data_IF_744745924852
#
_entry.id   IF_744745924852
#
_cell.length_a   1.000
_cell.length_b   1.000
_cell.length_c   1.000
_cell.angle_alpha   90.00
_cell.angle_beta   90.00
_cell.angle_gamma   90.00
#
_symmetry.space_group_name_H-M   'P 1'
#
loop_
_entity.id
_entity.type
_entity.pdbx_description
1 polymer ?
#
# COMPACT_ATOMS: atom_id res chain seq x y z
N UNK A 1 -5.22 -0.59 -2.92
CA UNK A 1 -5.52 -0.61 -4.01
C UNK A 1 -6.93 -0.64 -4.56
N UNK A 2 -7.35 -1.98 -4.58
CA UNK A 2 -8.40 -2.78 -5.16
C UNK A 2 -9.68 -2.11 -4.40
N UNK A 3 -9.59 -1.53 -3.12
CA UNK A 3 -10.74 -1.04 -2.49
C UNK A 3 -10.85 0.06 -3.08
N UNK A 4 -10.41 1.35 -3.53
CA UNK A 4 -10.31 2.44 -3.96
C UNK A 4 -10.62 2.59 -5.42
N UNK A 5 -10.25 1.53 -6.13
CA UNK A 5 -10.67 1.11 -7.90
C UNK A 5 -12.24 0.98 -7.18
N UNK A 6 -12.66 -0.01 -6.62
CA UNK A 6 -14.18 -0.48 -6.40
C UNK A 6 -14.52 1.18 -5.68
N UNK A 7 -14.47 2.16 -5.11
CA UNK A 7 -15.04 2.91 -4.66
C UNK A 7 -15.18 3.64 -5.93
N UNK A 8 -13.88 4.27 -6.85
CA UNK A 8 -14.20 5.08 -7.89
C UNK A 8 -15.14 4.67 -9.12
N UNK A 9 -15.39 3.48 -8.93
CA UNK A 9 -16.15 2.82 -10.23
C UNK A 9 -17.47 2.81 -9.62
N UNK A 10 -17.77 3.00 -8.43
CA UNK A 10 -19.03 2.82 -7.82
C UNK A 10 -19.89 4.73 -7.44
N UNK A 11 -18.52 5.09 -7.64
CA UNK A 11 -18.82 6.56 -7.24
C UNK A 11 -18.88 7.00 -8.56
N UNK A 12 -18.90 6.45 -9.82
CA UNK A 12 -19.39 7.25 -11.43
C UNK A 12 -18.27 7.32 -11.71
N UNK A 13 -16.88 6.85 -11.64
CA UNK A 13 -16.10 6.97 -12.79
C UNK A 13 -15.98 6.35 -13.66
N UNK A 14 -15.93 7.13 -15.01
CA UNK A 14 -16.07 5.68 -16.19
C UNK A 14 -14.79 5.24 -16.11
N UNK A 15 -15.17 3.76 -16.70
CA UNK A 15 -14.10 2.77 -16.87
C UNK A 15 -12.81 2.99 -17.19
N UNK A 16 -12.97 3.88 -18.26
CA UNK A 16 -12.06 4.36 -19.66
C UNK A 16 -11.15 4.89 -18.77
N UNK A 17 -11.83 5.98 -18.01
CA UNK A 17 -10.92 6.76 -17.54
C UNK A 17 -10.27 6.51 -16.18
N UNK A 18 -10.78 5.44 -15.57
CA UNK A 18 -10.26 4.40 -14.33
C UNK A 18 -9.06 3.79 -14.49
N UNK A 19 -9.17 2.90 -15.75
CA UNK A 19 -8.34 2.22 -16.51
C UNK A 19 -7.22 3.10 -16.77
N UNK A 20 -6.86 4.23 -17.60
CA UNK A 20 -6.30 5.19 -17.76
C UNK A 20 -5.56 6.02 -16.93
N UNK A 21 -6.14 6.04 -15.80
CA UNK A 21 -5.41 6.75 -14.34
C UNK A 21 -4.66 4.99 -13.76
N UNK A 22 -5.25 3.80 -13.30
CA UNK A 22 -4.95 3.37 -12.57
C UNK A 22 -4.13 2.31 -13.17
N UNK A 23 -3.92 1.89 -14.81
CA UNK A 23 -2.93 0.75 -15.43
C UNK A 23 -1.71 1.91 -15.64
N UNK A 24 -0.93 0.44 -14.92
CA UNK A 24 0.53 0.98 -14.80
C UNK A 24 0.98 1.82 -13.34
N UNK A 25 0.28 2.23 -12.71
CA UNK A 25 0.52 2.80 -11.96
C UNK A 25 1.72 1.83 -10.52
N UNK A 26 2.80 2.14 -10.15
CA UNK A 26 3.72 1.38 -9.60
C UNK A 26 3.43 2.24 -8.16
N UNK A 27 3.86 1.44 -6.71
CA UNK A 27 3.53 1.99 -5.73
C UNK A 27 4.97 2.04 -4.80
N UNK A 28 5.56 2.39 -4.74
CA UNK A 28 7.06 2.46 -4.03
C UNK A 28 6.51 2.17 -2.17
N UNK A 29 7.09 2.19 -1.59
CA UNK A 29 8.46 0.48 -1.86
C UNK A 29 8.00 -0.60 -2.22
N UNK A 30 8.64 -0.80 -3.19
CA UNK A 30 8.87 -2.44 -3.91
C UNK A 30 10.34 -2.39 -3.92
N UNK A 31 10.72 -2.13 -2.87
CA UNK A 31 12.02 -2.66 -3.00
C UNK A 31 13.08 -2.10 -1.83
N UNK A 32 14.30 -1.01 -1.54
CA UNK A 32 14.83 -0.79 -0.24
C UNK A 32 13.87 0.35 0.04
N UNK A 33 13.99 0.38 1.10
CA UNK A 33 13.73 1.46 2.01
C UNK A 33 14.78 2.42 2.80
N UNK A 34 14.35 3.48 3.76
CA UNK A 34 14.90 4.04 4.22
C UNK A 34 14.71 4.40 5.67
N UNK A 35 13.22 2.78 5.71
CA UNK A 35 13.25 2.97 7.41
C UNK A 35 14.40 1.17 7.65
N UNK A 36 15.44 1.80 8.78
CA UNK A 36 15.84 0.51 9.32
C UNK A 36 15.53 -0.90 10.13
N UNK A 37 14.47 -0.41 10.08
CA UNK A 37 13.78 -1.92 10.93
C UNK A 37 12.79 -2.90 9.52
N UNK A 38 12.77 -1.86 8.23
CA UNK A 38 12.49 -2.56 7.53
C UNK A 38 13.22 -2.05 5.94
N UNK A 39 14.38 -2.33 5.89
CA UNK A 39 15.36 -2.08 4.90
C UNK A 39 14.92 -2.46 3.16
N UNK A 40 14.08 -3.79 3.28
CA UNK A 40 13.92 -4.08 1.58
C UNK A 40 12.16 -4.45 2.41
N UNK A 41 11.44 -4.18 1.34
CA UNK A 41 9.74 -4.53 1.32
C UNK A 41 9.29 -5.05 -0.06
N UNK A 42 8.24 -6.20 -0.84
CA UNK A 42 8.29 -6.51 -1.22
C UNK A 42 6.78 -5.61 -2.31
N UNK A 43 6.46 -5.03 -1.40
CA UNK A 43 5.39 -4.04 -1.82
C UNK A 43 5.26 -2.90 -0.62
N UNK A 44 4.50 -2.00 -0.79
CA UNK A 44 3.86 -1.03 -0.32
C UNK A 44 2.94 -1.79 1.11
N UNK A 45 2.04 -2.57 0.79
CA UNK A 45 0.69 -3.71 1.57
C UNK A 45 2.01 -4.21 2.46
N UNK A 46 3.32 -4.66 2.15
CA UNK A 46 3.70 -5.53 3.31
C UNK A 46 4.64 -4.50 4.20
N UNK A 47 5.05 -3.32 3.68
CA UNK A 47 5.87 -2.37 4.27
C UNK A 47 4.86 -1.98 5.42
N UNK A 48 3.52 -1.60 5.45
CA UNK A 48 2.70 -0.76 6.59
C UNK A 48 2.10 -2.17 7.19
N UNK A 49 1.96 -3.41 6.75
CA UNK A 49 1.59 -4.61 7.81
C UNK A 49 3.18 -4.44 9.13
N UNK A 50 4.07 -4.62 8.11
CA UNK A 50 5.65 -4.77 8.95
C UNK A 50 5.50 -3.89 9.83
N UNK A 51 5.09 -2.56 9.83
CA UNK A 51 5.56 -1.28 10.35
C UNK A 51 4.36 -1.60 11.56
N UNK A 52 2.88 -1.73 11.18
CA UNK A 52 1.92 -1.96 11.93
C UNK A 52 2.06 -2.78 13.15
N UNK A 53 3.09 -4.24 13.09
CA UNK A 53 3.67 -5.16 13.75
C UNK A 53 4.90 -4.61 14.58
N UNK A 54 5.65 -4.12 14.12
CA UNK A 54 6.71 -3.49 14.92
C UNK A 54 6.16 -2.55 16.18
N UNK A 55 5.36 -1.19 15.66
CA UNK A 55 4.90 -0.55 16.37
C UNK A 55 4.02 -1.10 17.41
N UNK A 56 2.75 -1.86 16.88
CA UNK A 56 1.61 -2.41 17.92
C UNK A 56 1.71 -3.08 18.43
N UNK A 57 2.02 -4.55 17.87
CA UNK A 57 2.22 -6.19 17.97
C UNK A 57 3.65 -6.61 18.65
N UNK A 58 3.85 -6.05 18.97
CA UNK A 58 5.41 -6.25 19.88
C UNK A 58 4.97 -6.37 21.18
N UNK A 59 5.76 -7.35 22.27
CA UNK A 59 4.89 -7.16 23.87
C UNK A 59 5.00 -5.54 24.50
N UNK A 60 3.91 -5.47 24.79
CA UNK A 60 2.81 -4.77 25.34
C UNK A 60 3.87 -4.06 26.35
N UNK A 61 4.30 -2.65 25.86
CA UNK A 61 5.45 -1.89 26.33
C UNK A 61 4.49 -1.70 27.56
N UNK A 62 4.43 -2.49 29.04
CA UNK A 62 3.77 -1.68 30.00
C UNK A 62 4.77 -0.73 30.53
#
# INVERSE_FOLDING_TARGET
FCRAFSIALQYGLPVEEAVKRFKGMRFEPNGPTNNPDIPMTDSIIDYVARYLEIEFSGPRRR
#
